data_IF_083688810002
#
_entry.id   IF_083688810002
#
_cell.length_a   1.000
_cell.length_b   1.000
_cell.length_c   1.000
_cell.angle_alpha   90.00
_cell.angle_beta   90.00
_cell.angle_gamma   90.00
#
_symmetry.space_group_name_H-M   'P 1'
#
loop_
_entity.id
_entity.type
_entity.pdbx_description
1 polymer ?
#
# COMPACT_ATOMS: atom_id res chain seq x y z
N UNK A 1 2.54 -24.92 -4.21
CA UNK A 1 1.63 -24.20 -4.03
C UNK A 1 2.16 -23.19 -2.69
N UNK A 2 2.39 -21.68 -3.14
CA UNK A 2 2.97 -20.36 -2.26
C UNK A 2 1.46 -19.91 -1.36
N UNK A 3 1.31 -19.76 -0.20
CA UNK A 3 0.19 -19.25 0.39
C UNK A 3 0.95 -17.99 1.88
N UNK A 4 0.29 -16.95 1.22
CA UNK A 4 0.75 -15.94 1.94
C UNK A 4 -0.44 -16.01 3.08
N UNK A 5 -0.28 -15.41 4.47
CA UNK A 5 -1.75 -14.82 5.23
C UNK A 5 -1.49 -13.71 6.09
N UNK A 6 -2.16 -13.07 6.58
CA UNK A 6 -1.95 -11.81 7.27
C UNK A 6 -3.24 -12.17 7.83
N UNK A 7 -3.08 -11.78 9.59
CA UNK A 7 -4.18 -11.97 10.44
C UNK A 7 -4.12 -10.47 11.17
N UNK A 8 -5.18 -9.93 11.14
CA UNK A 8 -5.29 -7.96 11.09
C UNK A 8 -6.49 -8.35 11.87
N UNK A 9 -6.91 -7.51 13.04
CA UNK A 9 -7.82 -7.10 14.19
C UNK A 9 -8.40 -8.88 14.28
N UNK A 10 -9.66 -9.05 13.54
CA UNK A 10 -10.70 -10.17 13.37
C UNK A 10 -11.07 -10.50 12.36
N UNK A 11 -9.91 -10.59 11.33
CA UNK A 11 -10.33 -11.34 10.18
C UNK A 11 -8.56 -11.68 9.93
N UNK A 12 -8.76 -12.86 9.02
CA UNK A 12 -7.71 -13.19 8.47
C UNK A 12 -7.58 -13.30 7.48
N UNK A 13 -6.82 -12.33 6.01
CA UNK A 13 -6.63 -12.49 4.93
C UNK A 13 -5.79 -12.98 4.69
N UNK A 14 -6.18 -13.84 3.18
CA UNK A 14 -5.35 -15.02 2.50
C UNK A 14 -4.99 -14.69 1.00
N UNK A 15 -4.03 -15.09 0.70
CA UNK A 15 -3.40 -15.25 -1.13
C UNK A 15 -2.99 -16.37 -1.04
N UNK A 16 -3.67 -17.05 -2.03
CA UNK A 16 -3.16 -18.56 -2.03
C UNK A 16 -3.04 -18.81 -3.98
N UNK A 17 -2.02 -19.05 -3.87
CA UNK A 17 -1.66 -18.90 -5.49
C UNK A 17 -2.53 -20.11 -6.69
N UNK A 18 -2.73 -19.35 -7.32
CA UNK A 18 -4.20 -20.21 -7.95
C UNK A 18 -2.75 -20.52 -9.64
N UNK A 19 -1.98 -20.05 -10.04
CA UNK A 19 -1.22 -19.99 -11.34
C UNK A 19 0.25 -19.33 -11.04
N UNK A 20 1.03 -19.70 -11.48
CA UNK A 20 2.66 -19.66 -11.82
C UNK A 20 3.03 -19.78 -13.14
N UNK A 21 3.80 -18.29 -13.48
CA UNK A 21 4.24 -18.41 -14.95
C UNK A 21 5.65 -17.55 -14.43
N UNK A 22 6.20 -17.48 -15.81
CA UNK A 22 7.75 -17.06 -16.12
C UNK A 22 7.74 -15.43 -15.14
N UNK A 23 6.89 -14.28 -15.72
CA UNK A 23 6.98 -13.68 -15.11
C UNK A 23 6.21 -12.96 -14.05
N UNK A 24 5.00 -13.57 -14.26
CA UNK A 24 3.92 -13.58 -12.97
C UNK A 24 3.51 -14.41 -12.04
N UNK A 25 3.13 -14.08 -10.90
CA UNK A 25 2.00 -15.31 -10.60
C UNK A 25 0.30 -14.52 -10.43
N UNK A 26 -0.36 -15.56 -10.33
CA UNK A 26 -1.99 -15.34 -10.20
C UNK A 26 -2.02 -15.67 -8.35
N UNK A 27 -3.00 -15.24 -8.30
CA UNK A 27 -3.67 -15.14 -6.68
C UNK A 27 -4.56 -14.99 -6.62
N UNK A 28 -5.66 -16.12 -5.69
CA UNK A 28 -6.90 -15.63 -5.11
C UNK A 28 -6.62 -15.16 -4.04
N UNK A 29 -7.55 -13.69 -3.89
CA UNK A 29 -7.72 -13.45 -2.20
C UNK A 29 -8.57 -13.59 -1.43
N UNK A 30 -8.56 -14.00 0.02
CA UNK A 30 -9.87 -14.30 0.40
C UNK A 30 -9.85 -13.74 1.61
N UNK A 31 -10.71 -13.45 2.34
CA UNK A 31 -10.94 -12.98 4.01
C UNK A 31 -12.05 -13.87 4.52
N UNK A 32 -11.37 -14.22 5.89
CA UNK A 32 -11.89 -15.47 6.56
C UNK A 32 -12.72 -16.56 5.67
N UNK A 33 -11.79 -17.14 4.75
CA UNK A 33 -11.83 -18.14 3.83
C UNK A 33 -13.34 -17.84 3.27
N UNK A 34 -14.02 -16.17 2.72
CA UNK A 34 -14.56 -15.95 1.34
C UNK A 34 -13.57 -15.63 0.46
N UNK A 35 -13.89 -15.83 -0.81
CA UNK A 35 -12.98 -15.41 -1.89
C UNK A 35 -14.03 -13.51 -2.28
N UNK A 36 -12.59 -12.74 -2.34
CA UNK A 36 -12.84 -11.33 -2.72
C UNK A 36 -12.79 -10.66 -4.11
N UNK A 37 -11.74 -11.61 -4.44
CA UNK A 37 -10.86 -11.27 -5.88
C UNK A 37 -9.58 -12.27 -5.92
N UNK A 38 -9.50 -11.83 -6.87
CA UNK A 38 -7.84 -12.02 -8.29
C UNK A 38 -7.26 -11.44 -7.83
N UNK A 39 -5.99 -11.24 -7.99
CA UNK A 39 -4.78 -10.39 -8.15
C UNK A 39 -3.34 -10.72 -8.61
N UNK A 40 -2.85 -10.48 -9.13
CA UNK A 40 -1.59 -10.75 -9.98
C UNK A 40 -0.28 -9.63 -9.17
N UNK A 41 1.30 -10.47 -9.22
CA UNK A 41 2.36 -9.84 -8.87
C UNK A 41 3.11 -10.08 -9.77
N UNK A 42 4.33 -9.77 -9.92
CA UNK A 42 5.22 -10.19 -10.70
C UNK A 42 6.04 -10.80 -10.28
N UNK A 43 6.23 -12.27 -10.69
CA UNK A 43 7.03 -13.63 -10.09
C UNK A 43 8.32 -13.87 -8.85
N UNK A 44 8.92 -12.61 -8.77
CA UNK A 44 10.30 -12.49 -8.19
C UNK A 44 9.68 -11.24 -6.90
N UNK A 45 8.86 -11.42 -6.74
CA UNK A 45 8.48 -10.12 -5.68
C UNK A 45 7.20 -10.55 -4.72
N UNK A 46 7.82 -10.90 -2.92
CA UNK A 46 6.86 -11.07 -2.59
C UNK A 46 5.87 -10.00 -1.99
N UNK A 47 4.63 -10.24 -1.63
CA UNK A 47 3.37 -9.34 -1.71
C UNK A 47 3.47 -8.78 -0.47
N UNK A 48 2.98 -7.83 -0.58
CA UNK A 48 2.56 -7.20 0.96
C UNK A 48 1.69 -6.67 1.23
N UNK A 49 0.82 -6.69 2.81
CA UNK A 49 -0.03 -6.45 3.05
C UNK A 49 -0.29 -4.92 3.74
N UNK A 50 -0.99 -4.14 3.70
CA UNK A 50 -1.56 -2.98 4.70
C UNK A 50 -2.74 -3.40 5.06
N UNK A 51 -3.58 -3.08 6.26
CA UNK A 51 -4.46 -3.35 6.78
C UNK A 51 -4.74 -2.08 7.80
N UNK A 52 -6.42 -1.42 7.59
CA UNK A 52 -6.66 -0.71 7.87
C UNK A 52 -7.71 -0.89 9.12
N UNK A 53 -7.99 0.10 10.74
CA UNK A 53 -8.19 -0.24 11.42
C UNK A 53 -9.93 -0.53 11.58
N UNK A 54 -10.47 -0.30 10.06
CA UNK A 54 -11.86 -0.53 9.79
C UNK A 54 -12.25 -1.95 9.28
N UNK A 55 -10.87 -2.89 8.58
CA UNK A 55 -11.01 -3.81 8.60
C UNK A 55 -11.04 -3.71 6.58
N UNK A 56 -10.50 -2.46 6.12
CA UNK A 56 -10.16 -2.19 4.42
C UNK A 56 -8.86 -2.66 4.92
N UNK A 57 -8.29 -3.21 3.72
CA UNK A 57 -7.15 -4.15 3.72
C UNK A 57 -6.35 -3.75 1.88
N UNK A 58 -5.06 -3.76 1.41
CA UNK A 58 -4.61 -3.77 0.59
C UNK A 58 -3.42 -4.84 0.25
N UNK A 59 -3.50 -5.48 -1.10
CA UNK A 59 -2.18 -6.73 -0.75
C UNK A 59 -1.40 -5.63 -1.88
N UNK A 60 -0.28 -5.49 -2.19
CA UNK A 60 0.88 -4.47 -2.64
C UNK A 60 2.33 -5.40 -3.59
N UNK A 61 2.76 -5.29 -4.46
CA UNK A 61 3.99 -5.59 -4.89
C UNK A 61 4.49 -5.04 -6.42
N UNK A 62 5.39 -4.67 -6.55
CA UNK A 62 5.83 -3.55 -7.69
C UNK A 62 5.04 -2.35 -7.51
N UNK A 63 4.40 -1.74 -8.69
CA UNK A 63 3.80 -0.59 -9.02
C UNK A 63 2.51 -0.94 -9.11
N UNK A 64 1.94 -1.95 -8.54
CA UNK A 64 0.32 -2.14 -8.69
C UNK A 64 0.02 -2.51 -6.92
N UNK A 65 -1.08 -2.36 -6.64
CA UNK A 65 -1.85 -2.58 -5.22
C UNK A 65 -3.22 -2.95 -5.50
N UNK A 66 -3.55 -3.81 -4.91
CA UNK A 66 -5.07 -4.26 -4.96
C UNK A 66 -5.91 -4.10 -3.92
N UNK A 67 -7.15 -3.26 -3.28
CA UNK A 67 -7.54 -2.42 -2.37
C UNK A 67 -9.13 -3.41 -1.89
N UNK A 68 -9.16 -3.95 -0.72
CA UNK A 68 -10.52 -3.99 -0.43
C UNK A 68 -11.05 -3.45 0.53
N UNK A 69 -12.49 -2.83 0.32
CA UNK A 69 -13.22 -1.99 1.66
C UNK A 69 -14.17 -2.76 1.28
N UNK A 70 -14.73 -2.72 2.23
CA UNK A 70 -16.17 -2.97 3.06
C UNK A 70 -17.40 -3.81 2.25
N UNK A 71 -17.33 -4.85 2.14
CA UNK A 71 -18.55 -5.28 0.53
C UNK A 71 -18.14 -4.80 -0.79
N UNK A 72 -16.95 -4.09 -1.11
CA UNK A 72 -16.67 -3.50 -2.18
C UNK A 72 -15.81 -4.50 -2.96
N UNK A 73 -16.45 -4.76 -4.43
CA UNK A 73 -15.34 -5.51 -5.58
C UNK A 73 -13.54 -4.92 -4.84
N UNK A 74 -12.88 -5.70 -5.39
CA UNK A 74 -11.64 -5.30 -5.26
C UNK A 74 -11.18 -4.79 -6.36
N UNK A 75 -10.24 -3.98 -6.08
CA UNK A 75 -10.06 -2.45 -6.75
C UNK A 75 -8.37 -2.68 -6.90
N UNK A 76 -7.80 -2.84 -8.18
CA UNK A 76 -6.56 -2.29 -8.66
C UNK A 76 -6.21 -0.43 -8.88
N UNK A 77 -5.32 -0.45 -8.12
CA UNK A 77 -4.53 0.59 -8.89
C UNK A 77 -3.26 0.23 -9.57
N UNK A 78 -2.31 1.61 -10.20
CA UNK A 78 -0.85 1.28 -10.71
C UNK A 78 -0.68 2.75 -10.27
N UNK A 79 0.39 2.63 -9.46
CA UNK A 79 1.67 3.62 -9.64
C UNK A 79 2.79 3.48 -10.83
N UNK A 80 3.01 5.05 -10.68
CA UNK A 80 4.55 4.99 -11.40
C UNK A 80 5.86 4.49 -11.17
N UNK A 81 5.87 4.24 -10.03
CA UNK A 81 7.13 3.65 -9.22
C UNK A 81 6.38 2.60 -8.28
N UNK A 82 7.74 1.94 -8.05
CA UNK A 82 7.84 0.77 -6.57
C UNK A 82 7.18 1.15 -5.45
N UNK A 83 5.67 0.47 -4.91
CA UNK A 83 5.33 0.65 -3.55
C UNK A 83 5.34 -0.06 -2.56
N UNK A 84 6.63 1.21 -2.16
CA UNK A 84 7.19 0.73 -0.51
C UNK A 84 6.20 0.68 0.54
N UNK A 85 4.53 1.54 1.26
CA UNK A 85 4.21 0.94 1.93
C UNK A 85 2.99 1.97 1.47
N UNK A 86 1.96 1.50 2.09
CA UNK A 86 0.14 1.91 2.17
C UNK A 86 -0.07 1.78 3.64
N UNK A 87 -0.66 3.45 4.40
CA UNK A 87 -1.61 3.82 5.31
C UNK A 87 -3.33 3.64 5.00
N UNK A 88 -3.66 3.36 6.22
CA UNK A 88 -5.10 3.76 5.81
C UNK A 88 -5.33 4.86 7.00
N UNK A 89 -6.37 5.30 6.38
CA UNK A 89 -6.38 6.87 7.04
C UNK A 89 -8.29 6.74 7.67
N UNK A 90 -8.79 7.58 7.95
CA UNK A 90 -10.60 7.40 7.95
C UNK A 90 -11.10 8.04 7.00
N UNK A 91 -10.66 8.68 5.76
CA UNK A 91 -11.41 9.30 4.26
C UNK A 91 -10.22 9.02 3.25
N UNK A 92 -9.21 8.57 3.64
CA UNK A 92 -8.08 8.53 2.59
C UNK A 92 -7.04 7.25 2.70
N UNK A 93 -5.87 7.01 1.65
CA UNK A 93 -5.26 6.47 1.68
C UNK A 93 -3.89 7.41 1.62
N UNK A 94 -2.37 6.89 2.37
CA UNK A 94 -1.34 7.04 1.68
C UNK A 94 -0.62 5.92 1.20
N UNK A 95 -0.33 6.28 -0.08
CA UNK A 95 1.19 5.57 -0.81
C UNK A 95 2.31 6.24 -1.09
N UNK A 96 2.98 5.19 -0.50
CA UNK A 96 4.37 5.59 -0.18
C UNK A 96 5.49 4.81 -1.57
N UNK A 97 5.65 5.18 -2.69
CA UNK A 97 6.75 4.78 -3.62
C UNK A 97 7.93 5.09 -3.31
N UNK A 98 8.94 4.53 -4.52
CA UNK A 98 10.60 4.96 -4.11
C UNK A 98 10.91 6.42 -3.66
N UNK A 99 9.86 7.58 -4.57
CA UNK A 99 10.29 8.62 -4.11
C UNK A 99 9.18 9.78 -4.36
N UNK A 100 8.04 9.22 -4.25
CA UNK A 100 6.41 9.97 -4.40
C UNK A 100 5.65 9.36 -3.34
N UNK A 101 4.92 10.44 -2.91
CA UNK A 101 3.96 10.58 -1.74
C UNK A 101 2.65 10.52 -2.56
N UNK A 102 1.69 9.98 -2.67
CA UNK A 102 0.65 9.75 -3.19
C UNK A 102 -0.75 9.72 -2.00
N UNK A 103 -1.71 10.90 -1.84
CA UNK A 103 -2.60 10.91 -1.20
C UNK A 103 -4.13 10.14 -1.93
N UNK A 104 -4.75 9.52 -1.88
CA UNK A 104 -6.03 9.03 -2.38
C UNK A 104 -7.42 8.82 -1.65
N UNK A 105 -8.05 9.08 -2.15
CA UNK A 105 -9.63 9.18 -1.87
C UNK A 105 -9.94 7.55 -1.28
N UNK A 106 -10.44 7.51 -0.16
CA UNK A 106 -10.63 6.19 0.31
C UNK A 106 -12.02 5.03 -0.62
N UNK A 107 -12.97 6.15 -0.90
CA UNK A 107 -14.47 5.64 -1.31
C UNK A 107 -14.23 5.72 -2.56
N UNK A 108 -13.28 6.66 -3.21
CA UNK A 108 -13.27 6.00 -4.99
C UNK A 108 -11.83 5.55 -5.54
N UNK A 109 -10.57 5.69 -4.62
CA UNK A 109 -9.46 5.50 -4.54
C UNK A 109 -8.15 6.53 -6.23
N UNK A 110 -9.62 7.98 -5.91
CA UNK A 110 -9.19 8.42 -6.78
C UNK A 110 -8.09 9.81 -5.94
N UNK A 111 -7.06 9.95 -6.71
CA UNK A 111 -6.14 10.93 -6.89
C UNK A 111 -6.11 12.78 -6.21
N UNK A 112 -5.74 12.82 -5.00
CA UNK A 112 -5.94 13.93 -4.36
C UNK A 112 -5.14 14.53 -4.72
N UNK A 113 -3.66 14.36 -3.86
CA UNK A 113 -2.44 15.01 -4.24
C UNK A 113 -1.49 13.69 -4.26
N UNK A 114 0.00 14.61 -4.13
CA UNK A 114 0.97 13.88 -4.58
C UNK A 114 2.06 14.91 -4.24
N UNK A 115 3.35 14.62 -3.50
CA UNK A 115 4.43 14.86 -3.17
C UNK A 115 5.36 14.04 -4.03
N UNK A 116 6.36 14.60 -4.92
CA UNK A 116 7.42 14.75 -5.15
C UNK A 116 9.04 14.35 -4.32
N UNK A 117 9.98 13.86 -3.80
CA UNK A 117 11.13 13.88 -3.19
C UNK A 117 11.88 13.95 -4.08
N UNK A 118 13.04 14.36 -4.13
CA UNK A 118 14.35 14.37 -5.30
C UNK A 118 15.40 12.97 -4.93
N UNK A 119 14.95 12.60 -3.88
CA UNK A 119 16.16 11.50 -3.30
C UNK A 119 14.75 10.28 -3.35
N UNK A 120 15.44 8.64 -3.10
CA UNK A 120 14.87 8.03 -2.75
C UNK A 120 14.70 7.53 -1.63
N UNK A 121 13.25 7.49 -1.21
CA UNK A 121 13.11 7.54 0.19
C UNK A 121 13.10 6.08 0.61
N UNK A 122 14.35 5.52 1.78
CA UNK A 122 14.40 4.47 2.00
C UNK A 122 13.49 4.30 3.30
N UNK A 123 13.06 5.01 4.01
CA UNK A 123 12.39 4.07 5.24
C UNK A 123 10.90 5.63 5.44
N UNK A 124 10.23 5.08 5.85
CA UNK A 124 8.62 5.94 5.77
C UNK A 124 8.19 5.65 7.26
N UNK A 125 7.70 6.14 7.99
CA UNK A 125 6.64 6.17 9.42
C UNK A 125 5.70 7.24 9.41
N UNK A 126 4.54 6.54 9.41
CA UNK A 126 3.33 7.39 9.90
C UNK A 126 3.92 7.60 11.46
N UNK A 127 3.90 9.23 12.02
CA UNK A 127 3.78 9.57 13.10
C UNK A 127 2.84 9.69 13.93
N UNK A 128 1.51 9.90 13.20
CA UNK A 128 0.60 10.62 13.23
C UNK A 128 -0.47 10.73 12.11
N UNK A 129 -1.96 10.35 12.11
CA UNK A 129 -3.15 10.54 11.33
C UNK A 129 -2.64 12.04 10.26
N UNK A 130 -1.30 13.11 10.28
CA UNK A 130 -1.64 14.12 9.77
C UNK A 130 0.07 14.03 9.48
N UNK A 131 0.88 13.65 9.50
CA UNK A 131 2.45 13.30 10.11
C UNK A 131 3.27 12.10 9.65
N UNK A 132 3.84 11.94 8.27
CA UNK A 132 4.84 11.37 7.99
C UNK A 132 6.66 11.61 8.35
N UNK A 133 7.12 10.89 8.87
CA UNK A 133 8.64 11.50 9.16
C UNK A 133 9.45 9.60 8.02
N UNK A 134 10.05 10.61 6.83
CA UNK A 134 10.45 10.08 6.24
C UNK A 134 12.25 10.21 6.04
N UNK A 135 12.97 9.35 5.52
CA UNK A 135 14.52 9.33 5.36
C UNK A 135 14.86 9.46 3.99
N UNK A 136 15.98 9.33 3.30
CA UNK A 136 15.71 9.17 2.03
C UNK A 136 17.36 9.11 2.12
N UNK A 137 17.93 8.31 0.80
CA UNK A 137 18.85 7.48 0.44
C UNK A 137 20.48 8.38 0.98
N UNK A 138 20.08 9.88 1.23
CA UNK A 138 21.63 10.66 1.47
C UNK A 138 21.37 10.84 2.83
N UNK A 139 20.27 9.68 4.05
CA UNK A 139 20.30 10.10 5.43
C UNK A 139 19.42 10.78 5.73
N UNK A 140 19.17 11.90 5.30
CA UNK A 140 18.77 13.14 5.74
C UNK A 140 17.16 12.76 6.10
N UNK A 141 16.70 13.41 7.18
CA UNK A 141 15.20 12.84 7.80
C UNK A 141 14.21 13.93 7.55
N UNK A 142 13.26 13.93 7.09
CA UNK A 142 12.30 14.90 7.20
C UNK A 142 10.81 14.56 7.77
N UNK A 143 9.84 15.86 7.92
CA UNK A 143 8.68 15.45 8.78
C UNK A 143 7.58 16.42 7.75
N UNK A 144 6.99 15.08 7.37
CA UNK A 144 5.51 15.64 6.13
C UNK A 144 4.22 15.72 6.81
N UNK A 145 3.77 17.13 6.24
CA UNK A 145 2.53 16.93 7.20
C UNK A 145 1.16 16.64 5.61
N UNK A 146 0.64 15.73 6.11
CA UNK A 146 -0.21 14.87 5.19
C UNK A 146 -1.20 15.37 4.33
N UNK A 147 -1.88 16.96 5.60
CA UNK A 147 -2.67 17.52 4.74
C UNK A 147 -2.55 18.68 3.65
N UNK A 148 -1.87 18.70 3.53
CA UNK A 148 -1.12 19.59 2.45
C UNK A 148 0.12 19.52 2.10
N UNK A 149 0.60 18.34 2.67
CA UNK A 149 2.56 18.09 1.91
C UNK A 149 3.40 19.03 1.96
N UNK A 150 3.46 20.12 3.19
CA UNK A 150 4.31 20.91 4.01
C UNK A 150 5.23 19.66 4.10
N UNK A 151 7.00 20.65 4.07
CA UNK A 151 7.71 19.52 4.70
C UNK A 151 8.76 20.73 5.79
N UNK A 152 9.21 19.99 6.79
CA UNK A 152 10.34 20.43 7.53
C UNK A 152 11.48 19.42 7.75
N UNK A 153 12.78 19.70 7.47
CA UNK A 153 13.83 19.71 7.41
C UNK A 153 14.28 18.98 8.88
N UNK A 154 14.46 17.40 10.03
CA UNK A 154 14.74 17.04 11.03
C UNK A 154 16.08 17.55 10.82
N UNK A 155 16.84 18.42 12.00
CA UNK A 155 18.40 18.21 12.15
C UNK A 155 18.81 16.86 13.28
#
# INVERSE_FOLDING_TARGET
>A
MVTFSCVAHNAIFSLFETRALTDYREYELHRNSSLVGTCEFPSHLTPNFSVGSDGSFAVYGSSSAFFYQKFQKLRRIDESQEIGAIWFLSDKVIIKTESTIVERSLDQLAWIKEYSHDEIIISAMLKSDNKLILKDLDGYGFELNISDFSIEKLD
#
